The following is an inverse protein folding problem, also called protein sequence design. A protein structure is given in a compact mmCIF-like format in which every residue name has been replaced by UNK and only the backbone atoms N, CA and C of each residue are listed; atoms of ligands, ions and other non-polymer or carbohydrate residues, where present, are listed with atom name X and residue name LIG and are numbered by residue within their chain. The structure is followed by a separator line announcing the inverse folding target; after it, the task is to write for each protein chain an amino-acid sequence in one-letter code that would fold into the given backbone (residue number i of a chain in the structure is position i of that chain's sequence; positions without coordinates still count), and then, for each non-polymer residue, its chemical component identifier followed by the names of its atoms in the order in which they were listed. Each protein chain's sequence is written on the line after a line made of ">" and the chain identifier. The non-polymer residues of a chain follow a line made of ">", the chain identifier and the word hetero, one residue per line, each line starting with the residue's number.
data_IF_346348860728
#
_entry.id   IF_346348860728
#
_cell.length_a   1.000
_cell.length_b   1.000
_cell.length_c   1.000
_cell.angle_alpha   90.00
_cell.angle_beta   90.00
_cell.angle_gamma   90.00
#
_symmetry.space_group_name_H-M   'P 1'
#
loop_
_entity.id
_entity.type
_entity.pdbx_description
1 polymer ?
#
# COMPACT_ATOMS: atom_id res chain seq x y z
N UNK A 1 -16.24 -1.84 7.14
CA UNK A 1 -16.61 -2.84 7.70
C UNK A 1 -15.70 -4.19 8.20
N UNK A 2 -15.49 -4.66 9.71
CA UNK A 2 -14.89 -5.49 9.76
C UNK A 2 -15.23 -6.49 10.77
N UNK A 3 -15.04 -7.87 10.18
CA UNK A 3 -15.61 -9.08 11.04
C UNK A 3 -13.79 -9.65 11.62
N UNK A 4 -14.29 -10.08 12.54
CA UNK A 4 -13.47 -11.08 13.23
C UNK A 4 -13.66 -12.82 12.73
N UNK A 5 -12.88 -13.12 12.28
CA UNK A 5 -12.21 -14.85 11.60
C UNK A 5 -12.18 -15.81 13.02
N UNK A 6 -10.62 -15.23 13.37
CA UNK A 6 -10.61 -16.38 14.07
C UNK A 6 -9.48 -15.62 15.34
N UNK A 7 -9.43 -16.08 16.80
CA UNK A 7 -8.17 -15.91 17.37
C UNK A 7 -7.93 -17.65 17.53
N UNK A 8 -5.77 -17.19 17.91
CA UNK A 8 -5.01 -18.32 18.57
C UNK A 8 -4.88 -18.91 16.94
N UNK A 9 -4.38 -17.86 16.04
CA UNK A 9 -3.89 -18.56 14.74
C UNK A 9 -2.56 -18.26 14.65
N UNK A 10 -1.34 -18.99 14.48
CA UNK A 10 -0.46 -19.25 15.15
C UNK A 10 0.22 -18.49 13.45
N UNK A 11 1.26 -17.95 13.49
CA UNK A 11 2.09 -16.98 12.04
C UNK A 11 2.14 -18.56 11.01
N UNK A 12 2.55 -19.70 11.38
CA UNK A 12 2.85 -20.62 10.66
C UNK A 12 1.53 -21.46 9.93
N UNK A 13 0.68 -21.10 10.72
CA UNK A 13 -0.70 -21.23 9.94
C UNK A 13 -1.42 -20.16 9.23
N UNK A 14 -1.18 -19.15 9.86
CA UNK A 14 -1.49 -17.78 8.77
C UNK A 14 -0.46 -17.73 7.31
N UNK A 15 0.34 -18.50 7.29
CA UNK A 15 1.17 -18.69 6.37
C UNK A 15 0.75 -19.42 5.15
N UNK A 16 0.39 -20.72 5.67
CA UNK A 16 0.07 -21.57 4.82
C UNK A 16 -1.28 -21.30 4.33
N UNK A 17 -2.14 -20.73 5.26
CA UNK A 17 -3.42 -20.25 5.36
C UNK A 17 -2.98 -19.04 3.78
N UNK A 18 -2.11 -18.43 3.52
CA UNK A 18 -1.85 -17.51 2.46
C UNK A 18 -1.44 -18.08 1.36
N UNK A 19 -1.01 -19.02 1.46
CA UNK A 19 -0.35 -19.69 0.24
C UNK A 19 -2.10 -20.10 -0.63
N UNK A 20 -3.22 -19.96 -0.06
CA UNK A 20 -4.66 -20.13 -0.33
C UNK A 20 -5.35 -19.13 -1.30
N UNK A 21 -4.52 -17.92 -1.58
CA UNK A 21 -4.98 -16.55 -2.11
C UNK A 21 -6.43 -17.02 -2.93
N UNK A 22 -5.48 -17.73 -4.05
CA UNK A 22 -6.56 -17.75 -5.05
C UNK A 22 -7.68 -18.68 -5.13
N UNK A 23 -7.42 -19.76 -4.08
CA UNK A 23 -8.27 -20.74 -3.96
C UNK A 23 -9.54 -20.70 -2.31
N UNK A 24 -9.00 -19.26 -1.98
CA UNK A 24 -10.30 -18.89 -1.07
C UNK A 24 -11.45 -18.77 -1.15
N UNK A 25 -12.44 -18.93 -0.49
CA UNK A 25 -14.03 -19.34 -1.09
C UNK A 25 -14.88 -18.11 -1.16
N UNK A 26 -15.92 -17.87 -1.79
CA UNK A 26 -16.43 -17.15 -1.76
C UNK A 26 -15.64 -15.45 -2.63
N UNK A 27 -14.40 -16.05 -2.94
CA UNK A 27 -14.05 -14.69 -4.22
C UNK A 27 -13.60 -13.58 -2.92
N UNK A 28 -12.90 -14.21 -1.62
CA UNK A 28 -12.44 -13.47 -0.34
C UNK A 28 -10.96 -13.68 -1.26
N UNK A 29 -9.61 -12.49 -0.97
CA UNK A 29 -8.78 -11.78 -1.24
C UNK A 29 -7.98 -11.80 0.15
N UNK A 30 -6.72 -12.37 0.13
CA UNK A 30 -6.09 -11.96 0.96
C UNK A 30 -5.63 -10.68 1.36
N UNK A 31 -5.70 -9.72 0.52
CA UNK A 31 -5.62 -8.30 1.04
C UNK A 31 -6.57 -7.76 1.41
N UNK A 32 -7.99 -8.53 1.75
CA UNK A 32 -9.02 -8.27 2.29
C UNK A 32 -9.10 -9.07 3.86
N UNK A 33 -8.23 -9.30 4.54
CA UNK A 33 -7.80 -9.81 5.82
C UNK A 33 -6.78 -9.43 6.12
N UNK A 34 -6.37 -9.05 7.53
CA UNK A 34 -5.30 -8.82 8.26
C UNK A 34 -5.18 -10.02 9.53
N UNK A 35 -3.87 -10.72 9.87
CA UNK A 35 -3.71 -11.48 10.83
C UNK A 35 -2.93 -10.46 11.81
N UNK A 36 -3.04 -10.47 12.80
CA UNK A 36 -2.93 -9.61 13.64
C UNK A 36 -2.64 -10.03 15.19
N UNK A 37 -1.44 -9.98 15.63
CA UNK A 37 -1.73 -10.49 17.46
C UNK A 37 -2.32 -11.78 17.82
N UNK A 38 -2.26 -12.26 16.59
CA UNK A 38 -2.83 -14.60 16.56
C UNK A 38 -3.85 -14.45 16.19
N UNK A 39 -4.67 -13.33 15.69
CA UNK A 39 -6.26 -12.94 15.42
C UNK A 39 -6.24 -12.36 14.19
N UNK A 40 -7.62 -13.36 13.06
CA UNK A 40 -7.71 -12.82 11.80
C UNK A 40 -8.78 -11.92 11.43
N UNK A 41 -8.83 -11.02 11.06
CA UNK A 41 -9.91 -10.69 10.52
C UNK A 41 -10.80 -10.03 9.33
N UNK A 42 -11.42 -10.16 8.98
CA UNK A 42 -11.77 -9.48 7.26
C UNK A 42 -11.93 -7.71 7.48
N UNK A 43 -10.83 -7.27 6.76
CA UNK A 43 -11.33 -5.77 6.93
C UNK A 43 -11.95 -4.84 5.82
N UNK A 44 -12.14 -5.15 4.81
CA UNK A 44 -12.75 -5.18 3.63
C UNK A 44 -13.57 -6.48 2.83
N UNK A 45 -14.96 -6.39 2.73
CA UNK A 45 -15.48 -7.60 1.52
C UNK A 45 -17.38 -7.30 1.44
N UNK A 46 -17.39 -7.35 0.52
CA UNK A 46 -16.43 -7.60 -1.02
C UNK A 46 -15.38 -6.57 -1.42
N UNK A 47 -14.57 -6.35 -2.57
CA UNK A 47 -14.26 -5.01 -2.64
C UNK A 47 -15.14 -4.28 -3.16
N UNK A 48 -14.97 -3.10 -3.35
CA UNK A 48 -15.88 -2.29 -3.89
C UNK A 48 -15.30 -1.56 -5.06
N UNK A 49 -15.99 -0.96 -6.11
CA UNK A 49 -15.67 -0.19 -6.93
C UNK A 49 -14.67 0.96 -6.88
N UNK A 50 -15.17 1.90 -5.88
CA UNK A 50 -14.52 2.94 -5.49
C UNK A 50 -13.05 2.56 -5.01
N UNK A 51 -12.79 1.20 -4.12
CA UNK A 51 -11.45 0.35 -3.67
C UNK A 51 -10.11 0.48 -5.45
N UNK A 52 -11.50 -0.36 -5.75
CA UNK A 52 -10.93 -0.70 -7.21
C UNK A 52 -10.08 0.33 -8.14
N UNK A 53 -11.16 1.20 -8.30
CA UNK A 53 -11.14 2.33 -8.68
C UNK A 53 -9.54 3.42 -8.21
N UNK A 54 -9.59 3.19 -7.24
CA UNK A 54 -8.43 3.87 -6.63
C UNK A 54 -7.02 3.25 -6.37
N UNK A 55 -7.29 2.30 -6.54
CA UNK A 55 -6.18 1.53 -6.85
C UNK A 55 -5.55 1.28 -7.77
N UNK A 56 -6.23 1.07 -8.79
CA UNK A 56 -5.93 1.32 -10.72
C UNK A 56 -5.57 3.06 -10.83
N UNK A 57 -5.89 4.20 -10.09
CA UNK A 57 -5.29 5.40 -10.03
C UNK A 57 -4.07 5.85 -9.81
N UNK A 58 -3.91 4.68 -8.53
CA UNK A 58 -2.71 4.83 -8.14
C UNK A 58 -1.39 4.19 -8.87
N UNK A 59 -1.89 2.64 -8.94
CA UNK A 59 -1.18 1.82 -9.67
C UNK A 59 -0.44 2.19 -11.16
N UNK A 60 -1.55 3.11 -11.89
CA UNK A 60 -1.40 3.31 -13.32
C UNK A 60 -0.21 4.77 -13.08
N UNK A 61 0.30 4.95 -11.77
CA UNK A 61 1.34 6.28 -11.66
C UNK A 61 2.68 5.69 -11.52
N UNK A 62 2.66 4.35 -11.57
CA UNK A 62 3.65 3.50 -11.26
C UNK A 62 4.19 2.01 -12.54
N UNK A 63 3.22 2.09 -12.83
CA UNK A 63 3.27 0.60 -14.28
C UNK A 63 3.82 1.34 -15.31
N UNK A 64 4.04 2.18 -15.84
CA UNK A 64 4.56 2.69 -16.89
C UNK A 64 6.02 2.94 -16.83
N UNK A 65 6.51 3.10 -15.33
CA UNK A 65 7.91 3.44 -14.74
C UNK A 65 8.91 2.09 -15.44
N UNK A 66 9.42 2.85 -16.26
CA UNK A 66 10.67 1.55 -16.52
C UNK A 66 11.98 1.38 -15.18
N UNK A 67 12.42 0.56 -15.06
CA UNK A 67 13.69 0.32 -14.12
C UNK A 67 12.74 -0.30 -12.90
N UNK A 68 11.45 -0.49 -12.77
CA UNK A 68 10.62 -0.80 -11.49
C UNK A 68 9.84 -1.93 -11.94
N UNK A 69 9.62 -2.73 -11.05
CA UNK A 69 8.26 -3.97 -10.86
C UNK A 69 7.17 -3.55 -10.05
N UNK A 70 5.40 -3.53 -10.71
CA UNK A 70 4.36 -3.82 -9.70
C UNK A 70 4.32 -5.16 -9.71
N UNK A 71 4.22 -5.52 -7.90
CA UNK A 71 4.05 -6.59 -7.85
C UNK A 71 2.19 -6.74 -7.41
N UNK A 72 1.39 -6.36 -7.48
CA UNK A 72 -0.09 -5.89 -7.88
C UNK A 72 -0.56 -6.22 -6.17
N UNK A 73 -1.43 -7.19 -6.02
CA UNK A 73 -2.36 -7.76 -5.16
C UNK A 73 -1.02 -8.82 -4.87
N UNK A 74 0.15 -9.59 -5.09
CA UNK A 74 0.82 -10.72 -4.94
C UNK A 74 1.29 -10.65 -3.37
N UNK A 75 0.66 -11.30 -2.86
CA UNK A 75 1.34 -11.95 -1.45
C UNK A 75 2.83 -11.71 -1.19
N UNK A 76 3.18 -11.20 0.00
CA UNK A 76 4.81 -11.29 -0.21
C UNK A 76 5.22 -11.61 1.45
N UNK A 77 6.26 -12.50 1.46
CA UNK A 77 6.70 -12.80 2.72
C UNK A 77 8.23 -12.46 3.14
N UNK A 78 8.07 -11.72 4.52
CA UNK A 78 9.23 -10.77 5.04
C UNK A 78 8.88 -11.00 6.57
N UNK A 79 10.00 -10.43 7.03
CA UNK A 79 9.82 -10.21 8.54
C UNK A 79 8.79 -9.35 9.24
N UNK A 80 8.07 -10.32 10.03
CA UNK A 80 6.84 -9.83 11.20
C UNK A 80 7.61 -9.72 12.64
N UNK A 81 6.81 -10.15 13.57
CA UNK A 81 7.11 -10.28 14.81
C UNK A 81 7.91 -11.69 15.38
N UNK A 82 8.77 -10.98 16.42
CA UNK A 82 9.34 -11.80 16.96
C UNK A 82 10.90 -13.08 16.02
N UNK A 83 10.97 -12.27 14.87
CA UNK A 83 12.36 -12.38 13.83
C UNK A 83 11.32 -13.63 13.25
N UNK A 84 9.61 -13.80 13.09
CA UNK A 84 9.20 -14.85 12.57
C UNK A 84 8.51 -14.22 10.84
N UNK A 85 8.72 -15.21 9.96
CA UNK A 85 8.32 -14.54 8.40
C UNK A 85 6.69 -14.76 8.59
N UNK A 86 6.44 -13.67 7.80
CA UNK A 86 5.12 -13.22 8.41
C UNK A 86 4.84 -13.07 6.55
N UNK A 87 3.52 -13.27 5.75
CA UNK A 87 2.81 -12.97 4.56
C UNK A 87 2.09 -12.33 4.91
N UNK A 88 2.12 -11.20 3.64
CA UNK A 88 1.32 -10.20 3.95
C UNK A 88 0.97 -10.12 2.58
N UNK A 89 -0.51 -9.35 2.32
CA UNK A 89 -1.20 -8.64 0.64
C UNK A 89 -1.42 -7.21 1.16
N UNK A 90 -0.79 -6.98 0.35
CA UNK A 90 -1.05 -4.92 0.36
C UNK A 90 -2.02 -4.93 -1.04
N UNK A 91 -2.71 -3.86 -0.78
CA UNK A 91 -3.84 -3.88 -1.68
C UNK A 91 -2.54 -3.49 -3.43
N UNK A 92 -1.37 -2.79 -2.79
CA UNK A 92 -0.79 -2.88 -4.17
C UNK A 92 0.67 -2.54 -3.41
N UNK A 93 1.70 -3.10 -4.50
CA UNK A 93 3.34 -2.52 -3.89
C UNK A 93 4.28 -2.63 -5.32
N UNK A 94 5.26 -1.65 -4.95
CA UNK A 94 6.33 -1.28 -5.80
C UNK A 94 7.33 -1.95 -5.23
N UNK A 95 8.73 -2.53 -6.42
CA UNK A 95 9.99 -2.28 -5.97
C UNK A 95 10.80 -2.14 -7.13
N UNK A 96 11.87 -1.96 -7.10
CA UNK A 96 12.88 -1.54 -7.94
C UNK A 96 13.35 -2.96 -9.03
N UNK A 97 13.93 -2.98 -10.17
CA UNK A 97 14.07 -4.30 -11.03
C UNK A 97 15.22 -5.01 -10.44
N UNK A 98 15.45 -5.91 -9.65
CA UNK A 98 16.90 -6.55 -9.16
C UNK A 98 18.22 -6.13 -10.28
N UNK A 99 17.79 -6.02 -11.83
CA UNK A 99 18.82 -5.52 -12.33
C UNK A 99 18.90 -4.69 -13.15
N UNK A 100 18.86 -3.03 -12.51
CA UNK A 100 18.42 -1.71 -12.26
C UNK A 100 19.80 -1.79 -12.09
N UNK A 101 20.93 -0.67 -12.68
CA UNK A 101 22.19 0.18 -12.24
C UNK A 101 22.32 0.54 -10.81
N UNK A 102 22.64 0.14 -10.33
CA UNK A 102 23.25 1.33 -8.95
C UNK A 102 21.97 0.98 -7.99
N UNK A 103 21.31 0.25 -8.27
CA UNK A 103 20.47 -0.01 -7.03
C UNK A 103 21.10 -0.79 -5.75
N UNK A 104 20.64 -0.24 -4.56
CA UNK A 104 21.15 -0.28 -2.85
C UNK A 104 19.60 -1.56 -2.57
N UNK A 105 20.33 -2.81 -2.54
CA UNK A 105 20.27 -4.18 -2.31
C UNK A 105 19.97 -3.71 -0.82
N UNK A 106 18.60 -4.29 -0.33
CA UNK A 106 18.91 -3.90 1.17
C UNK A 106 19.56 -5.23 2.01
N UNK A 107 20.12 -5.15 3.18
CA UNK A 107 20.99 -6.16 4.02
C UNK A 107 20.18 -7.60 4.05
N UNK A 108 20.79 -8.66 3.29
CA UNK A 108 19.74 -9.86 3.87
C UNK A 108 18.95 -10.21 2.95
N UNK A 109 18.69 -9.35 1.72
CA UNK A 109 17.96 -9.28 0.67
C UNK A 109 18.67 -9.93 -0.15
N UNK A 110 17.83 -11.25 -1.09
CA UNK A 110 18.34 -11.74 -2.49
C UNK A 110 17.51 -11.06 -3.44
N UNK A 111 16.72 -11.52 -3.33
CA UNK A 111 15.73 -10.92 -4.64
C UNK A 111 14.48 -10.26 -4.48
N UNK A 112 13.81 -9.87 -4.82
CA UNK A 112 12.21 -9.11 -4.62
C UNK A 112 11.82 -8.85 -3.28
N UNK A 113 12.58 -7.36 -3.38
CA UNK A 113 12.08 -6.29 -2.04
C UNK A 113 11.20 -5.37 -2.88
N UNK A 114 10.29 -4.39 -1.90
CA UNK A 114 9.46 -3.36 -2.19
C UNK A 114 10.24 -2.00 -1.30
N UNK A 115 9.99 -1.52 -2.08
CA UNK A 115 9.88 0.28 -1.60
C UNK A 115 9.15 0.99 -1.35
N UNK A 116 8.07 0.53 -1.83
CA UNK A 116 6.50 1.34 -1.50
C UNK A 116 5.45 0.53 -1.55
N UNK A 117 4.66 0.65 -0.01
CA UNK A 117 3.54 -0.03 -0.16
C UNK A 117 2.19 0.57 -0.20
N UNK A 118 1.24 0.33 -0.55
CA UNK A 118 -0.44 0.72 -0.76
C UNK A 118 -0.90 0.14 -0.25
N UNK A 119 -2.00 0.82 0.49
CA UNK A 119 -3.03 0.11 1.36
C UNK A 119 -4.39 0.99 0.83
N UNK A 120 -5.53 0.97 0.03
CA UNK A 120 -7.07 1.46 -0.10
C UNK A 120 -7.93 1.29 1.09
N UNK A 121 -8.16 2.04 2.16
CA UNK A 121 -9.32 1.83 2.79
C UNK A 121 -10.35 2.07 2.35
N UNK A 122 -11.59 1.23 1.73
CA UNK A 122 -13.04 1.65 1.41
C UNK A 122 -13.96 1.23 2.74
N UNK A 123 -14.75 2.63 3.63
CA UNK A 123 -15.45 2.24 4.97
C UNK A 123 -14.62 1.77 5.86
N UNK A 124 -13.55 1.39 6.28
CA UNK A 124 -12.91 0.85 7.31
C UNK A 124 -12.48 1.81 8.15
N UNK A 125 -11.68 1.31 8.81
CA UNK A 125 -11.56 2.90 10.14
C UNK A 125 -9.61 2.65 10.67
N UNK A 126 -9.28 3.88 10.39
CA UNK A 126 -7.27 3.64 10.33
C UNK A 126 -7.14 2.98 11.48
N UNK A 127 -7.77 2.71 12.22
CA UNK A 127 -7.19 1.17 13.78
C UNK A 127 -7.10 0.43 12.74
N UNK A 128 -7.60 -0.08 11.90
CA UNK A 128 -7.50 -1.41 11.05
C UNK A 128 -6.05 -1.93 10.01
N UNK A 129 -5.94 -0.35 9.73
CA UNK A 129 -4.58 -0.44 8.55
C UNK A 129 -3.20 -0.64 9.52
N UNK A 130 -3.28 -0.06 10.72
CA UNK A 130 -1.82 0.32 12.05
C UNK A 130 -1.39 -0.78 11.84
N UNK A 131 -2.09 -2.22 12.16
CA UNK A 131 -1.50 -3.97 11.95
C UNK A 131 -0.42 -3.73 10.99
N UNK A 132 -1.19 -3.83 9.82
CA UNK A 132 -0.63 -3.29 8.38
C UNK A 132 0.64 -2.88 8.45
N UNK A 133 0.69 -1.86 8.60
CA UNK A 133 1.29 -0.68 8.66
C UNK A 133 2.96 -0.52 9.75
N UNK A 134 2.47 -1.27 10.56
CA UNK A 134 3.56 -2.00 11.59
C UNK A 134 4.07 -3.28 11.22
N UNK A 135 3.46 -3.85 10.74
CA UNK A 135 4.40 -5.31 10.15
C UNK A 135 5.11 -4.34 8.53
N UNK A 136 4.92 -4.00 7.84
CA UNK A 136 5.12 -3.41 6.05
C UNK A 136 6.71 -2.19 6.64
N UNK A 137 6.60 -1.60 7.98
CA UNK A 137 7.64 -1.38 8.39
C UNK A 137 8.96 -2.32 8.77
N UNK A 138 8.66 -3.46 9.12
CA UNK A 138 9.39 -4.15 9.12
C UNK A 138 10.32 -4.96 7.85
N UNK A 139 9.54 -4.90 6.55
CA UNK A 139 10.33 -5.36 5.63
C UNK A 139 11.37 -4.23 5.47
N UNK A 140 12.70 -4.95 4.76
CA UNK A 140 13.94 -4.63 4.10
C UNK A 140 13.58 -3.69 3.25
N UNK A 141 14.50 -2.68 3.15
CA UNK A 141 13.84 -1.72 1.67
C UNK A 141 13.07 -1.11 1.91
N UNK A 142 11.78 -1.28 2.48
CA UNK A 142 10.66 0.10 2.49
C UNK A 142 10.96 1.33 2.49
N UNK A 143 10.81 2.17 1.88
CA UNK A 143 11.13 3.91 1.84
C UNK A 143 9.84 4.35 1.91
N UNK A 144 8.50 3.87 1.68
CA UNK A 144 7.20 4.36 1.47
C UNK A 144 6.43 3.36 1.89
N UNK A 145 4.88 4.07 2.92
CA UNK A 145 3.86 3.23 2.88
C UNK A 145 3.18 4.23 2.67
N UNK A 146 1.97 4.25 2.10
CA UNK A 146 0.76 5.56 2.00
C UNK A 146 -0.59 4.68 1.90
N UNK A 147 -1.22 4.98 2.85
CA UNK A 147 -2.42 4.59 3.11
C UNK A 147 -3.36 6.07 2.59
N UNK A 148 -4.40 5.52 2.06
CA UNK A 148 -5.51 6.58 1.65
C UNK A 148 -7.02 5.74 2.00
N UNK A 149 -7.67 6.44 2.60
CA UNK A 149 -9.08 6.19 3.39
C UNK A 149 -9.94 7.37 2.51
N UNK A 150 -11.46 6.10 1.95
CA UNK A 150 -12.31 6.56 1.45
C UNK A 150 -13.52 6.54 2.58
N UNK A 151 -14.52 7.58 2.32
CA UNK A 151 -15.73 7.72 3.43
C UNK A 151 -16.57 6.89 2.73
N UNK A 152 -17.79 6.22 3.31
CA UNK A 152 -18.62 5.53 2.73
C UNK A 152 -19.41 6.18 1.97
N UNK A 153 -19.86 7.79 1.77
CA UNK A 153 -20.58 8.60 0.85
C UNK A 153 -19.73 8.82 0.13
N UNK A 154 -18.56 8.89 0.15
CA UNK A 154 -17.66 9.57 -0.92
C UNK A 154 -17.43 10.84 -0.98
N UNK A 155 -17.44 11.56 -0.03
CA UNK A 155 -17.99 13.07 0.57
C UNK A 155 -16.03 13.21 1.44
N UNK A 156 -15.81 12.45 1.85
CA UNK A 156 -14.24 12.36 2.82
C UNK A 156 -13.38 11.56 2.23
N UNK A 157 -12.15 12.44 1.92
CA UNK A 157 -10.95 11.29 1.13
C UNK A 157 -9.78 11.85 2.98
N UNK A 158 -8.81 11.05 2.81
CA UNK A 158 -8.17 11.09 3.89
C UNK A 158 -6.88 10.28 3.17
N UNK A 159 -5.94 10.78 3.49
CA UNK A 159 -4.66 9.84 3.74
C UNK A 159 -3.46 10.04 4.97
N UNK A 160 -2.57 9.09 4.75
CA UNK A 160 -1.50 8.86 5.11
C UNK A 160 -0.03 8.55 5.15
N UNK A 161 0.68 9.39 4.51
CA UNK A 161 1.98 9.12 4.14
C UNK A 161 3.27 8.89 5.13
N UNK A 162 3.72 7.53 5.23
CA UNK A 162 4.67 7.20 6.32
C UNK A 162 5.99 6.91 5.03
N UNK A 163 7.32 8.03 5.57
CA UNK A 163 8.60 7.87 4.87
C UNK A 163 8.70 7.29 6.11
N UNK A 164 9.38 5.91 5.53
CA UNK A 164 10.28 4.69 6.54
C UNK A 164 12.11 4.85 6.02
N UNK A 165 11.61 5.08 4.91
CA UNK A 165 13.39 5.09 3.91
C UNK A 165 14.27 6.42 5.31
N UNK A 166 14.72 5.87 6.07
CA UNK A 166 16.26 6.16 7.01
C UNK A 166 16.19 5.52 8.05
N UNK A 167 17.52 4.79 8.51
CA UNK A 167 17.51 4.10 9.68
C UNK A 167 16.91 4.72 10.66
N UNK A 168 15.91 5.51 10.37
CA UNK A 168 15.18 6.10 11.86
C UNK A 168 14.61 5.42 12.69
N UNK A 169 14.95 4.31 13.78
CA UNK A 169 14.62 3.44 14.65
C UNK A 169 13.62 3.93 15.74
N UNK A 170 13.10 5.44 15.71
CA UNK A 170 11.72 6.32 15.87
C UNK A 170 10.57 5.82 15.69
N UNK A 171 10.67 4.93 15.87
CA UNK A 171 8.78 4.18 16.43
C UNK A 171 8.11 5.41 17.18
N UNK A 172 6.67 5.57 16.97
CA UNK A 172 6.63 6.09 15.70
C UNK A 172 7.33 7.55 14.69
N UNK A 173 7.44 6.69 13.78
CA UNK A 173 7.77 8.47 13.04
C UNK A 173 6.08 8.85 12.52
N UNK A 174 6.32 10.48 12.59
CA UNK A 174 4.77 11.08 12.00
C UNK A 174 4.77 10.56 10.59
N UNK A 175 3.11 9.99 10.74
CA UNK A 175 2.46 10.55 9.08
C UNK A 175 2.38 11.41 8.72
N UNK A 176 2.81 11.93 7.58
CA UNK A 176 2.11 12.75 7.28
C UNK A 176 0.91 12.91 6.88
N UNK A 177 -0.74 13.48 7.62
CA UNK A 177 -1.83 13.07 7.35
C UNK A 177 -2.69 14.48 6.63
N UNK A 178 -3.68 14.11 5.51
CA UNK A 178 -4.50 15.22 4.79
C UNK A 178 -5.79 14.41 5.14
N UNK A 179 -6.84 14.84 5.11
CA UNK A 179 -8.01 14.60 5.04
C UNK A 179 -8.76 16.22 4.31
N UNK A 180 -9.76 16.11 3.64
CA UNK A 180 -10.73 17.10 2.70
C UNK A 180 -11.96 17.01 2.67
N UNK A 181 -13.00 17.17 2.43
CA UNK A 181 -14.28 16.91 1.85
C UNK A 181 -14.35 17.18 0.22
N UNK A 182 -14.54 15.95 -0.31
CA UNK A 182 -14.12 15.99 -1.92
C UNK A 182 -15.23 16.48 -2.72
N UNK A 183 -16.12 16.87 -1.91
CA UNK A 183 -17.41 17.97 -2.46
C UNK A 183 -17.13 19.52 -3.14
N UNK A 184 -16.34 19.69 -2.17
CA UNK A 184 -15.80 21.08 -1.45
C UNK A 184 -14.67 21.99 -2.35
N UNK A 185 -13.52 20.85 -1.61
CA UNK A 185 -11.87 20.73 -2.25
C UNK A 185 -11.84 21.42 -3.74
N UNK A 186 -11.21 22.19 -4.32
CA UNK A 186 -11.12 22.55 -5.91
C UNK A 186 -10.26 21.33 -6.63
N UNK A 187 -10.89 21.43 -7.30
CA UNK A 187 -10.05 20.37 -8.36
C UNK A 187 -8.34 20.19 -8.68
N UNK A 188 -8.48 21.74 -8.35
CA UNK A 188 -6.91 21.94 -8.45
C UNK A 188 -5.76 22.45 -7.18
N UNK A 189 -6.53 21.78 -6.02
CA UNK A 189 -5.80 22.13 -5.02
C UNK A 189 -4.47 21.09 -4.76
N UNK A 190 -3.61 21.38 -3.98
CA UNK A 190 -2.73 21.17 -4.21
C UNK A 190 -2.29 20.30 -3.26
N UNK A 191 -2.87 19.39 -2.89
CA UNK A 191 -3.11 17.59 -2.18
C UNK A 191 -2.57 17.10 -2.86
N UNK A 192 -1.46 16.96 -3.29
CA UNK A 192 -0.60 16.06 -3.92
C UNK A 192 0.34 14.86 -2.72
N UNK A 193 0.73 13.99 -3.26
CA UNK A 193 1.65 13.12 -2.79
C UNK A 193 3.17 12.93 -2.88
N UNK A 194 4.09 13.30 -2.78
CA UNK A 194 5.37 13.08 -3.55
C UNK A 194 6.36 11.69 -3.27
N UNK A 195 6.47 10.97 -4.36
CA UNK A 195 7.79 10.26 -3.73
C UNK A 195 9.08 10.71 -4.44
N UNK A 196 10.05 10.37 -4.13
CA UNK A 196 11.30 10.45 -4.66
C UNK A 196 11.58 9.38 -5.14
N UNK A 197 12.01 9.80 -6.15
CA UNK A 197 11.90 8.83 -7.74
C UNK A 197 13.63 7.39 -7.39
N UNK A 198 14.23 8.50 -6.79
CA UNK A 198 15.20 7.66 -6.48
C UNK A 198 15.15 6.15 -5.38
N UNK A 199 14.39 6.91 -4.08
CA UNK A 199 14.16 6.32 -2.70
C UNK A 199 13.44 5.08 -3.53
N UNK A 200 11.98 5.09 -4.47
CA UNK A 200 11.10 4.50 -4.85
C UNK A 200 12.05 3.21 -5.87
N UNK A 201 13.06 3.91 -6.42
CA UNK A 201 14.21 3.00 -7.36
C UNK A 201 14.98 2.39 -5.96
N UNK A 202 14.92 1.99 -4.87
CA UNK A 202 16.46 2.00 -4.35
C UNK A 202 18.16 2.56 -4.95
N UNK A 203 17.42 3.39 -5.23
CA UNK A 203 18.80 4.34 -6.13
C UNK A 203 19.49 5.70 -4.82
N UNK A 204 20.62 5.08 -5.01
CA UNK A 204 21.60 6.21 -3.83
C UNK A 204 20.95 7.65 -4.09
N UNK A 205 21.10 8.73 -2.79
CA UNK A 205 20.60 10.39 -3.48
C UNK A 205 21.43 10.82 -4.62
N UNK A 206 22.13 10.77 -5.70
CA UNK A 206 22.94 10.96 -6.04
C UNK A 206 22.80 10.05 -7.62
N UNK A 207 22.46 8.94 -7.39
CA UNK A 207 21.99 8.42 -8.48
C UNK A 207 21.44 8.49 -9.30
N UNK A 208 22.00 8.38 -10.99
CA UNK A 208 21.58 8.54 -12.37
C UNK A 208 19.60 7.76 -11.80
N UNK A 209 18.94 8.43 -12.69
CA UNK A 209 17.40 8.11 -12.80
C UNK A 209 17.11 7.24 -14.60
N UNK A 210 16.54 6.54 -14.49
CA UNK A 210 16.51 6.26 -15.92
C UNK A 210 15.48 6.93 -16.34
N UNK A 211 15.70 6.70 -18.12
CA UNK A 211 15.08 7.50 -19.24
C UNK A 211 14.04 7.95 -19.06
N UNK A 212 13.49 9.21 -18.75
CA UNK A 212 11.81 9.27 -18.59
C UNK A 212 11.67 9.36 -17.65
N UNK A 213 12.72 9.09 -16.15
CA UNK A 213 12.15 9.45 -14.97
C UNK A 213 12.22 10.85 -14.76
N UNK A 214 11.28 11.47 -13.73
CA UNK A 214 11.46 12.74 -12.79
C UNK A 214 12.10 12.62 -11.42
N UNK A 215 12.38 13.49 -10.95
CA UNK A 215 12.91 13.42 -9.71
C UNK A 215 11.90 12.52 -8.64
N UNK A 216 10.51 13.45 -8.79
CA UNK A 216 9.63 12.79 -8.47
C UNK A 216 8.26 12.28 -8.88
N UNK A 217 7.75 11.25 -8.19
CA UNK A 217 6.66 10.45 -8.72
C UNK A 217 5.69 11.35 -7.76
N UNK A 218 4.32 12.02 -8.73
CA UNK A 218 3.64 12.98 -7.78
C UNK A 218 1.98 12.14 -8.76
N UNK A 219 1.38 11.84 -7.15
CA UNK A 219 -0.07 11.99 -7.16
C UNK A 219 -0.89 12.53 -6.68
N UNK A 220 -1.81 12.94 -7.52
CA UNK A 220 -3.09 13.79 -7.32
C UNK A 220 -3.83 13.54 -6.16
N UNK A 221 -4.01 13.71 -5.49
CA UNK A 221 -5.00 13.21 -4.36
C UNK A 221 -6.23 13.46 -4.30
N UNK A 222 -6.74 14.99 -4.86
CA UNK A 222 -7.92 15.06 -5.09
C UNK A 222 -8.34 14.57 -6.74
N UNK A 223 -7.39 14.45 -7.84
CA UNK A 223 -7.95 14.30 -8.60
C UNK A 223 -8.06 12.76 -8.59
N UNK A 224 -7.92 11.67 -7.97
CA UNK A 224 -7.99 10.52 -7.72
C UNK A 224 -9.31 10.13 -7.30
N UNK A 225 -9.25 11.20 -5.99
CA UNK A 225 -11.12 11.27 -5.32
C UNK A 225 -12.13 11.35 -5.81
N UNK A 226 -12.19 12.42 -6.69
CA UNK A 226 -12.81 13.08 -8.12
C UNK A 226 -13.38 11.82 -8.71
N UNK A 227 -12.30 11.21 -9.09
CA UNK A 227 -12.29 10.20 -10.27
C UNK A 227 -13.00 9.07 -10.07
N UNK A 228 -12.95 8.67 -8.29
CA UNK A 228 -13.78 7.57 -7.65
C UNK A 228 -14.92 8.04 -7.55
N UNK A 229 -14.78 8.80 -7.05
CA UNK A 229 -16.34 9.21 -6.87
C UNK A 229 -17.57 9.51 -8.30
N UNK A 230 -16.41 9.47 -9.18
CA UNK A 230 -17.33 9.83 -10.54
C UNK A 230 -17.51 8.38 -10.90
N UNK A 231 -16.76 7.56 -10.50
CA UNK A 231 -16.76 6.18 -11.28
C UNK A 231 -17.97 5.47 -10.44
N UNK A 232 -18.24 5.74 -9.30
CA UNK A 232 -19.22 4.98 -8.31
C UNK A 232 -20.61 5.64 -8.93
N UNK A 233 -21.09 7.03 -8.83
CA UNK A 233 -22.37 7.74 -9.57
C UNK A 233 -22.57 7.41 -10.49
N UNK A 234 -21.20 6.55 -11.67
CA UNK A 234 -22.03 6.12 -13.28
C UNK A 234 -22.32 4.69 -12.84
N UNK A 235 -22.55 3.64 -11.80
CA UNK A 235 -23.00 2.68 -11.56
C UNK A 235 -24.42 2.31 -11.00
N UNK A 236 -24.76 3.47 -10.32
CA UNK A 236 -25.91 3.59 -9.51
C UNK A 236 -26.94 4.48 -10.35
N UNK A 237 -26.70 4.42 -11.97
CA UNK A 237 -27.91 4.59 -12.82
C UNK A 237 -28.46 3.35 -13.57
#
# INVERSE_FOLDING_TARGET
>A
MTIFVADDILVETWNQFAELDEELPRDLRLQQLVWFDNSVWIVEYPLSIPHEVANSCISQKFILLEGGITFGHVAQTGPGPNEQQVTYAPDYSFGPFPTLPGIQVPEGVRHGWVTLIVEVMYMQQWQTVYPKVAMYRQLPGIQYIFCLKLSARLNLCSYELYEVGNNDSTFPNPAIRVSFDIRTVQPNHPFVVQFDSRRVLALPADGELPPGWQDKITLDVVALAHRVREADSSFVR
#
